data_IF_517404632969
#
_entry.id   IF_517404632969
#
_cell.length_a   1.000
_cell.length_b   1.000
_cell.length_c   1.000
_cell.angle_alpha   90.00
_cell.angle_beta   90.00
_cell.angle_gamma   90.00
#
_symmetry.space_group_name_H-M   'P 1'
#
loop_
_entity.id
_entity.type
_entity.pdbx_description
1 polymer ?
#
# COMPACT_ATOMS: atom_id res chain seq x y z
N UNK A 1 11.88 8.00 2.29
CA UNK A 1 11.74 9.73 2.63
C UNK A 1 12.62 10.43 1.80
N UNK A 2 12.29 11.51 2.02
CA UNK A 2 13.68 12.49 1.67
C UNK A 2 14.10 13.51 1.92
N UNK A 3 14.98 14.19 2.36
CA UNK A 3 15.15 15.79 2.91
C UNK A 3 14.71 16.92 1.93
N UNK A 4 13.49 17.57 2.52
CA UNK A 4 13.44 18.51 2.36
C UNK A 4 13.04 19.82 3.47
N UNK A 5 14.00 21.03 3.05
CA UNK A 5 14.05 22.32 3.42
C UNK A 5 13.05 22.67 3.55
N UNK A 6 11.62 22.65 2.58
CA UNK A 6 10.83 24.01 2.96
C UNK A 6 9.38 23.09 4.01
N UNK A 7 9.83 21.96 4.24
CA UNK A 7 9.36 21.40 5.60
C UNK A 7 9.41 21.53 6.83
N UNK A 8 8.66 22.02 7.77
CA UNK A 8 9.01 22.56 9.69
C UNK A 8 9.72 21.20 9.92
N UNK A 9 9.59 19.79 9.27
CA UNK A 9 10.36 18.82 9.93
C UNK A 9 11.57 18.02 9.66
N UNK A 10 11.88 19.06 8.13
CA UNK A 10 12.87 19.04 7.52
C UNK A 10 12.97 17.88 6.78
N UNK A 11 11.79 16.80 6.51
CA UNK A 11 11.49 15.62 5.69
C UNK A 11 10.35 15.53 5.10
N UNK A 12 9.85 15.20 3.81
CA UNK A 12 8.95 14.56 3.14
C UNK A 12 8.99 13.13 2.78
N UNK A 13 7.52 12.81 2.06
CA UNK A 13 7.81 11.34 1.80
C UNK A 13 7.13 11.27 0.43
N UNK A 14 7.36 10.26 -0.52
CA UNK A 14 6.69 10.70 -1.96
C UNK A 14 5.36 9.71 -2.03
N UNK A 15 4.89 8.60 -0.98
CA UNK A 15 3.48 7.93 -0.71
C UNK A 15 2.48 8.92 -0.09
N UNK A 16 3.39 9.65 1.12
CA UNK A 16 2.41 10.74 1.75
C UNK A 16 2.86 12.20 1.76
N UNK A 17 2.66 12.63 0.71
CA UNK A 17 3.12 14.32 0.59
C UNK A 17 2.64 15.01 1.60
N UNK A 18 3.65 16.29 2.29
CA UNK A 18 3.32 17.47 2.87
C UNK A 18 3.26 16.34 4.50
N UNK A 19 4.09 15.22 4.93
CA UNK A 19 3.91 14.86 6.62
C UNK A 19 3.68 15.88 7.14
N UNK A 20 3.42 15.60 8.25
CA UNK A 20 3.64 16.27 9.56
C UNK A 20 4.96 16.16 10.91
N UNK A 21 5.35 14.86 10.64
CA UNK A 21 6.51 13.96 11.24
C UNK A 21 7.75 14.20 10.55
N UNK A 22 8.89 14.41 10.97
CA UNK A 22 10.03 13.92 10.43
C UNK A 22 10.52 12.10 10.30
N UNK A 23 11.69 12.18 9.58
CA UNK A 23 11.86 10.96 9.14
C UNK A 23 12.32 10.03 10.51
N UNK A 24 11.68 9.18 10.90
CA UNK A 24 11.99 8.62 12.58
C UNK A 24 13.17 7.49 12.20
N UNK A 25 12.96 7.10 11.50
CA UNK A 25 14.41 5.92 11.07
C UNK A 25 15.31 6.55 10.24
N UNK A 26 15.43 7.88 10.27
CA UNK A 26 16.61 8.50 9.18
C UNK A 26 17.83 7.76 9.78
N UNK A 27 18.34 7.45 11.25
CA UNK A 27 19.80 6.73 11.46
C UNK A 27 19.82 5.80 10.95
N UNK A 28 18.97 5.26 10.75
CA UNK A 28 18.93 4.02 9.85
C UNK A 28 18.98 3.70 8.56
N UNK A 29 17.81 4.40 7.73
CA UNK A 29 18.23 4.33 6.28
C UNK A 29 19.09 5.53 6.19
N UNK A 30 19.50 6.24 6.50
CA UNK A 30 20.44 7.51 6.43
C UNK A 30 19.54 8.79 5.21
N UNK A 31 20.31 9.89 5.16
CA UNK A 31 19.55 11.22 4.21
C UNK A 31 19.35 10.48 2.82
N UNK A 32 18.19 11.54 2.30
CA UNK A 32 18.13 10.82 1.13
C UNK A 32 17.66 12.61 0.25
N UNK A 33 18.09 12.39 -1.02
CA UNK A 33 17.43 12.85 -1.67
C UNK A 33 16.01 12.82 -2.81
N UNK A 34 14.88 13.41 -3.24
CA UNK A 34 14.06 13.08 -4.42
C UNK A 34 14.90 14.06 -5.20
N UNK A 35 15.21 13.14 -6.56
CA UNK A 35 15.74 13.84 -7.72
C UNK A 35 14.21 13.54 -8.68
N UNK A 36 13.35 14.65 -9.35
CA UNK A 36 12.39 14.67 -10.33
C UNK A 36 12.75 15.26 -11.54
N UNK A 37 11.85 14.43 -12.53
CA UNK A 37 12.52 14.86 -13.78
C UNK A 37 10.80 15.61 -14.40
N UNK A 38 11.60 16.42 -15.14
CA UNK A 38 9.74 17.23 -16.06
C UNK A 38 10.26 16.23 -17.33
N UNK A 39 8.77 16.03 -17.24
CA UNK A 39 8.09 15.18 -18.57
C UNK A 39 7.24 16.12 -18.95
N UNK A 40 7.25 16.21 -20.08
CA UNK A 40 6.03 17.37 -21.20
C UNK A 40 4.76 16.04 -21.69
N UNK A 41 3.80 15.48 -20.96
CA UNK A 41 2.65 15.06 -21.77
C UNK A 41 2.05 15.63 -22.15
N UNK A 42 1.67 15.25 -23.42
CA UNK A 42 0.61 16.00 -24.62
C UNK A 42 -0.65 15.37 -24.16
N UNK A 43 -1.67 16.39 -23.60
CA UNK A 43 -2.78 15.73 -23.38
C UNK A 43 -3.66 15.83 -24.58
N UNK A 44 -5.07 15.12 -24.48
CA UNK A 44 -5.91 15.22 -25.42
C UNK A 44 -6.22 17.06 -26.02
N UNK A 45 -5.65 17.26 -27.65
CA UNK A 45 -5.66 18.33 -27.62
C UNK A 45 -4.64 19.11 -27.81
N UNK A 46 -3.63 18.50 -27.45
CA UNK A 46 -2.34 19.25 -27.92
C UNK A 46 -1.77 19.80 -27.11
N UNK A 47 -2.48 20.29 -25.83
CA UNK A 47 -1.24 20.75 -24.52
C UNK A 47 -0.50 20.16 -23.99
N UNK A 48 0.44 21.04 -23.90
CA UNK A 48 1.90 20.72 -23.34
C UNK A 48 1.82 20.64 -21.82
N UNK A 49 1.15 19.69 -20.61
CA UNK A 49 1.33 19.18 -19.04
C UNK A 49 2.76 18.97 -18.55
N UNK A 50 3.29 19.97 -17.81
CA UNK A 50 4.59 19.76 -17.69
C UNK A 50 3.90 19.46 -16.19
N UNK A 51 4.80 17.34 -15.75
CA UNK A 51 4.69 16.82 -14.86
C UNK A 51 5.64 16.28 -14.41
N UNK A 52 5.75 17.18 -12.64
CA UNK A 52 7.18 16.50 -12.47
C UNK A 52 7.25 15.26 -11.89
N UNK A 53 7.75 14.38 -12.42
CA UNK A 53 7.71 12.96 -11.82
C UNK A 53 9.09 12.56 -11.52
N UNK A 54 8.68 11.91 -10.53
CA UNK A 54 10.01 11.31 -9.20
C UNK A 54 10.20 10.09 -10.41
N UNK A 55 11.97 10.27 -10.23
CA UNK A 55 13.19 9.59 -10.74
C UNK A 55 13.54 8.76 -9.70
N UNK A 56 14.62 8.88 -9.15
CA UNK A 56 14.83 7.95 -8.34
C UNK A 56 15.59 8.86 -7.14
N UNK A 57 16.17 8.27 -6.05
CA UNK A 57 16.83 8.78 -4.90
C UNK A 57 18.48 8.76 -5.10
N UNK A 58 18.77 10.03 -4.30
CA UNK A 58 20.13 9.87 -4.04
C UNK A 58 20.11 9.95 -2.92
N UNK A 59 21.04 9.37 -2.64
CA UNK A 59 22.07 9.40 -0.86
C UNK A 59 23.12 10.18 -1.00
N UNK A 60 22.37 11.10 0.40
CA UNK A 60 23.42 12.14 0.67
C UNK A 60 24.05 11.97 2.12
N UNK A 61 23.94 10.88 2.32
CA UNK A 61 24.41 10.46 3.71
C UNK A 61 24.54 8.99 4.37
N UNK A 62 24.92 8.14 4.68
CA UNK A 62 24.45 6.64 4.87
C UNK A 62 24.41 6.63 5.96
N UNK A 63 23.30 5.62 6.24
CA UNK A 63 22.68 5.52 7.81
C UNK A 63 23.24 3.99 8.44
N UNK A 64 22.80 3.72 9.73
CA UNK A 64 23.86 2.33 10.27
C UNK A 64 23.44 1.34 9.56
N UNK A 65 22.04 1.30 8.89
CA UNK A 65 22.28 -0.44 8.27
C UNK A 65 22.37 0.54 6.90
N UNK A 66 22.70 -1.31 5.92
CA UNK A 66 23.17 -1.00 4.58
C UNK A 66 21.31 -0.76 3.77
N UNK A 67 21.25 -0.76 2.50
CA UNK A 67 20.41 -0.34 2.15
C UNK A 67 19.04 -1.91 1.90
N UNK A 68 19.74 -3.45 1.85
CA UNK A 68 19.11 -4.26 1.83
C UNK A 68 19.05 -4.93 3.47
N UNK A 69 19.64 -4.38 4.33
CA UNK A 69 19.27 -4.23 5.81
C UNK A 69 17.94 -3.88 6.41
N UNK A 70 18.15 -2.55 5.88
CA UNK A 70 17.02 -1.68 5.70
C UNK A 70 15.79 -1.88 5.21
N UNK A 71 15.84 -2.44 4.15
CA UNK A 71 14.75 -3.07 3.52
C UNK A 71 13.96 -4.57 4.31
N UNK A 72 14.84 -5.31 4.73
CA UNK A 72 14.66 -5.95 5.84
C UNK A 72 13.62 -5.50 6.82
N UNK A 73 14.25 -4.95 7.42
CA UNK A 73 14.31 -4.64 8.94
C UNK A 73 12.88 -3.94 9.10
N UNK A 74 12.24 -2.93 7.54
CA UNK A 74 11.04 -2.50 7.66
C UNK A 74 10.19 -3.15 7.31
N UNK A 75 10.31 -4.40 6.44
CA UNK A 75 9.58 -5.35 6.18
C UNK A 75 9.04 -6.20 7.37
N UNK A 76 10.61 -6.54 8.36
CA UNK A 76 9.82 -7.13 9.68
C UNK A 76 8.78 -6.22 10.80
N UNK A 77 9.33 -5.25 10.98
CA UNK A 77 8.53 -4.36 11.51
C UNK A 77 7.35 -4.49 10.73
N UNK A 78 6.88 -4.40 9.87
CA UNK A 78 5.33 -4.07 9.40
C UNK A 78 4.32 -5.33 9.14
N UNK A 79 5.48 -6.60 8.87
CA UNK A 79 5.07 -7.78 9.40
C UNK A 79 4.48 -7.82 10.60
N UNK A 80 5.29 -7.32 10.91
CA UNK A 80 4.86 -7.59 12.92
C UNK A 80 3.78 -6.59 13.18
N UNK A 81 3.61 -5.74 12.71
CA UNK A 81 2.39 -4.23 12.78
C UNK A 81 1.18 -5.49 12.24
N UNK A 82 1.10 -5.78 11.23
CA UNK A 82 -0.05 -6.14 10.64
C UNK A 82 -0.12 -7.78 11.56
N UNK A 83 0.64 -8.52 11.93
CA UNK A 83 0.06 -9.54 12.81
C UNK A 83 -0.61 -8.70 14.00
N UNK A 84 0.39 -7.91 14.59
CA UNK A 84 -0.65 -7.51 15.90
C UNK A 84 -1.47 -6.91 15.83
N UNK A 85 -1.95 -6.02 14.52
CA UNK A 85 -3.20 -5.53 13.89
C UNK A 85 -4.18 -6.33 14.03
N UNK A 86 -3.87 -8.12 13.72
CA UNK A 86 -4.69 -8.83 13.13
C UNK A 86 -4.32 -9.90 13.70
N UNK A 87 -4.20 -10.58 14.55
CA UNK A 87 -3.59 -11.63 15.10
C UNK A 87 -4.42 -13.22 14.88
N UNK A 88 -5.74 -12.44 14.72
CA UNK A 88 -6.55 -13.80 14.51
C UNK A 88 -6.54 -14.21 13.11
N UNK A 89 -5.85 -13.06 12.13
CA UNK A 89 -6.34 -13.38 10.44
C UNK A 89 -6.56 -14.68 10.12
N UNK A 90 -5.40 -15.52 10.07
CA UNK A 90 -5.37 -16.87 9.99
C UNK A 90 -6.56 -17.48 10.33
N UNK A 91 -7.13 -17.58 11.53
CA UNK A 91 -8.04 -18.64 11.45
C UNK A 91 -9.67 -17.96 10.94
N UNK A 92 -9.62 -16.33 10.72
CA UNK A 92 -10.70 -15.48 9.88
C UNK A 92 -10.61 -16.11 8.64
N UNK A 93 -9.81 -16.60 7.94
CA UNK A 93 -9.92 -17.04 6.64
C UNK A 93 -9.89 -18.69 6.32
N UNK A 94 -9.63 -18.95 7.22
CA UNK A 94 -9.98 -20.53 7.37
C UNK A 94 -11.62 -20.98 7.72
N UNK A 95 -11.92 -20.14 8.39
CA UNK A 95 -13.40 -20.44 8.46
C UNK A 95 -13.87 -19.55 7.60
N UNK A 96 -13.60 -18.80 6.90
CA UNK A 96 -14.40 -18.16 5.58
C UNK A 96 -14.14 -18.87 4.58
N UNK A 97 -13.67 -19.86 4.07
CA UNK A 97 -13.47 -20.58 3.33
C UNK A 97 -14.41 -21.99 3.63
N UNK A 98 -14.94 -22.07 5.14
CA UNK A 98 -15.88 -22.92 4.74
C UNK A 98 -17.37 -22.32 4.81
N UNK A 99 -17.31 -21.30 5.43
CA UNK A 99 -18.98 -20.32 5.14
C UNK A 99 -19.36 -20.21 4.00
N UNK A 100 -18.22 -19.77 2.84
CA UNK A 100 -18.61 -19.41 1.92
C UNK A 100 -18.97 -20.69 0.83
N UNK A 101 -18.29 -21.81 1.34
CA UNK A 101 -18.57 -23.16 0.67
C UNK A 101 -20.11 -23.53 1.30
N UNK A 102 -20.56 -23.18 2.14
CA UNK A 102 -21.77 -23.55 2.60
C UNK A 102 -22.50 -22.96 2.38
N UNK A 103 -22.61 -21.29 2.03
CA UNK A 103 -23.51 -20.58 1.46
C UNK A 103 -23.58 -20.73 0.07
N UNK A 104 -22.28 -20.93 -0.86
CA UNK A 104 -22.71 -21.68 -2.46
C UNK A 104 -23.73 -23.00 -2.26
N UNK A 105 -23.35 -24.17 -1.38
CA UNK A 105 -24.10 -25.09 -1.73
C UNK A 105 -25.61 -24.85 -0.69
N UNK A 106 -26.09 -24.07 0.09
CA UNK A 106 -27.14 -23.46 0.31
C UNK A 106 -28.17 -22.43 -0.79
N UNK A 107 -27.20 -21.76 -1.51
CA UNK A 107 -27.66 -21.20 -2.31
C UNK A 107 -28.10 -22.16 -3.28
N UNK A 108 -27.50 -23.08 -3.65
CA UNK A 108 -27.63 -24.15 -4.74
C UNK A 108 -29.03 -24.20 -4.59
N UNK A 109 -29.35 -25.25 -3.01
CA UNK A 109 -30.28 -25.71 -2.78
C UNK A 109 -31.51 -24.68 -2.99
N UNK A 110 -31.55 -23.53 -2.10
CA UNK A 110 -32.43 -22.32 -2.38
C UNK A 110 -33.04 -22.09 -3.56
N UNK A 111 -32.00 -22.40 -4.36
CA UNK A 111 -32.19 -22.22 -5.67
C UNK A 111 -33.03 -22.96 -6.48
N UNK A 112 -32.59 -24.47 -6.00
CA UNK A 112 -33.58 -25.38 -6.57
C UNK A 112 -35.16 -25.45 -5.88
N UNK A 113 -35.34 -25.16 -4.35
CA UNK A 113 -36.69 -24.90 -4.25
C UNK A 113 -37.12 -23.76 -4.52
N UNK A 114 -36.75 -22.50 -5.09
CA UNK A 114 -37.35 -21.06 -5.29
C UNK A 114 -37.60 -22.15 -6.69
N UNK A 115 -37.16 -22.82 -7.68
CA UNK A 115 -37.61 -22.99 -8.91
C UNK A 115 -39.27 -24.14 -8.69
N UNK A 116 -38.83 -24.85 -8.04
CA UNK A 116 -40.03 -25.76 -7.47
C UNK A 116 -41.28 -24.66 -7.41
N UNK A 117 -41.25 -24.13 -6.37
CA UNK A 117 -42.17 -23.48 -5.84
C UNK A 117 -42.66 -22.20 -6.40
N UNK A 118 -42.01 -22.04 -7.76
CA UNK A 118 -42.19 -20.93 -9.13
C UNK A 118 -42.83 -21.56 -9.89
N UNK A 119 -42.93 -22.76 -9.74
CA UNK A 119 -43.41 -23.82 -10.90
C UNK A 119 -45.14 -23.89 -11.42
N UNK A 120 -45.84 -23.68 -10.09
CA UNK A 120 -47.05 -23.60 -9.99
C UNK A 120 -47.99 -22.26 -10.25
N UNK A 121 -46.56 -21.26 -10.37
CA UNK A 121 -47.51 -19.93 -10.67
C UNK A 121 -47.09 -19.43 -12.04
N UNK A 122 -47.37 -19.92 -12.72
CA UNK A 122 -47.89 -19.42 -14.08
C UNK A 122 -49.22 -19.39 -14.29
#
# INVERSE_FOLDING_TARGET
YYVDPTRPTGANNLRLPNIAMPHVLSELEGLKRAVFRDVVRHGEGGTEIHEQVFDHFEQIAPGRLGAAEYDGFVRDTVNFLDYVGEPTQTARRALGIWVVLFLLVFSWLAWLVKREYWKDVH
#
